data_IF_660722857592
#
_entry.id   IF_660722857592
#
_cell.length_a   1.000
_cell.length_b   1.000
_cell.length_c   1.000
_cell.angle_alpha   90.00
_cell.angle_beta   90.00
_cell.angle_gamma   90.00
#
_symmetry.space_group_name_H-M   'P 1'
#
loop_
_entity.id
_entity.type
_entity.pdbx_description
1 polymer ?
#
# COMPACT_ATOMS: atom_id res chain seq x y z
N UNK A 1 -7.89 11.31 11.09
CA UNK A 1 -8.00 12.80 11.37
C UNK A 1 -6.67 13.49 11.60
N UNK A 2 -7.02 14.42 11.59
CA UNK A 2 -5.55 15.25 11.84
C UNK A 2 -4.64 15.45 12.84
N UNK A 3 -5.27 15.02 13.84
CA UNK A 3 -4.91 14.58 15.05
C UNK A 3 -4.24 13.55 14.61
N UNK A 4 -4.64 12.27 14.37
CA UNK A 4 -4.28 10.80 14.37
C UNK A 4 -2.97 10.99 13.11
N UNK A 5 -3.34 12.16 11.94
CA UNK A 5 -1.95 12.20 11.36
C UNK A 5 -0.79 12.61 11.66
N UNK A 6 -0.58 13.74 13.18
CA UNK A 6 0.32 14.28 13.41
C UNK A 6 0.88 13.53 14.46
N UNK A 7 0.01 12.47 14.97
CA UNK A 7 0.64 11.38 15.59
C UNK A 7 1.43 10.41 15.85
N UNK A 8 1.37 10.32 14.39
CA UNK A 8 1.65 9.33 13.49
C UNK A 8 3.33 9.81 12.31
N UNK A 9 3.13 10.89 12.46
CA UNK A 9 4.29 11.94 11.65
C UNK A 9 5.45 11.98 13.43
N UNK A 10 4.62 12.27 14.41
CA UNK A 10 5.69 12.18 15.31
C UNK A 10 6.74 10.60 15.75
N UNK A 11 5.69 9.70 15.45
CA UNK A 11 6.29 8.47 15.40
C UNK A 11 7.19 8.42 14.83
N UNK A 12 6.99 8.27 13.60
CA UNK A 12 7.96 8.16 12.04
C UNK A 12 9.15 8.95 11.90
N UNK A 13 8.92 10.27 12.08
CA UNK A 13 9.78 11.54 12.10
C UNK A 13 11.11 11.37 13.58
N UNK A 14 10.33 11.51 14.43
CA UNK A 14 10.96 12.42 15.73
C UNK A 14 11.88 10.84 16.06
N UNK A 15 10.56 9.79 16.63
CA UNK A 15 10.69 8.58 17.47
C UNK A 15 11.59 7.32 16.32
N UNK A 16 12.01 7.65 15.12
CA UNK A 16 12.36 6.96 14.23
C UNK A 16 12.14 5.54 14.47
N UNK A 17 10.15 5.02 14.14
CA UNK A 17 10.06 3.84 14.53
C UNK A 17 10.29 3.03 12.92
N UNK A 18 10.55 4.06 11.90
CA UNK A 18 11.46 3.40 10.42
C UNK A 18 12.27 3.59 10.15
N UNK A 19 13.77 4.05 11.75
CA UNK A 19 14.80 4.33 11.25
C UNK A 19 15.01 5.29 9.91
N UNK A 20 16.46 5.29 9.09
CA UNK A 20 16.36 6.24 8.19
C UNK A 20 15.24 6.30 7.50
N UNK A 21 14.58 5.32 6.87
CA UNK A 21 13.14 5.33 6.56
C UNK A 21 12.16 6.60 6.20
N UNK A 22 12.11 6.80 7.95
CA UNK A 22 10.74 7.87 8.32
C UNK A 22 11.27 9.35 8.49
N UNK A 23 12.23 9.63 8.16
CA UNK A 23 13.13 10.88 7.88
C UNK A 23 12.41 11.66 6.69
N UNK A 24 11.89 11.16 5.76
CA UNK A 24 11.19 11.39 4.92
C UNK A 24 9.98 11.04 4.49
N UNK A 25 8.44 12.07 4.51
CA UNK A 25 7.14 11.08 4.11
C UNK A 25 6.78 11.68 2.67
N UNK A 26 5.70 11.75 2.02
CA UNK A 26 4.83 12.27 1.07
C UNK A 26 3.33 12.30 1.56
N UNK A 27 2.76 13.54 1.46
CA UNK A 27 1.67 13.14 1.84
C UNK A 27 0.71 13.90 0.85
N UNK A 28 -0.24 12.48 0.32
CA UNK A 28 -1.29 12.09 -0.52
C UNK A 28 -2.19 12.85 -0.74
N UNK A 29 -3.50 13.49 -1.48
CA UNK A 29 -4.86 13.21 -0.99
C UNK A 29 -5.58 12.05 -1.27
N UNK A 30 -6.36 11.54 -0.22
CA UNK A 30 -7.13 10.69 -0.25
C UNK A 30 -8.06 10.33 -1.23
N UNK A 31 -8.05 9.25 -1.44
CA UNK A 31 -9.05 9.10 -2.81
C UNK A 31 -9.76 7.78 -2.53
N UNK A 32 -11.35 8.08 -2.92
CA UNK A 32 -12.29 7.25 -2.36
C UNK A 32 -12.67 6.95 -3.86
N UNK A 33 -13.02 5.49 -4.04
CA UNK A 33 -13.33 4.48 -4.75
C UNK A 33 -12.81 3.04 -5.02
N UNK A 34 -13.31 2.68 -6.04
CA UNK A 34 -12.96 1.32 -6.33
C UNK A 34 -11.62 1.09 -6.00
N UNK A 35 -10.64 0.21 -6.12
CA UNK A 35 -9.24 0.06 -5.76
C UNK A 35 -9.01 -1.09 -6.99
N UNK A 36 -8.54 -1.30 -8.13
CA UNK A 36 -8.00 -2.17 -8.99
C UNK A 36 -6.33 -1.66 -9.17
N UNK A 37 -5.89 -3.57 -9.79
CA UNK A 37 -5.09 -3.42 -9.97
C UNK A 37 -4.24 -3.97 -11.41
N UNK A 38 -3.29 -3.21 -11.93
CA UNK A 38 -3.34 -3.53 -13.29
C UNK A 38 -1.69 -3.72 -13.55
N UNK A 39 -1.51 -5.55 -13.46
CA UNK A 39 -0.10 -5.85 -13.58
C UNK A 39 0.31 -5.90 -15.21
N UNK A 40 1.46 -5.44 -15.04
CA UNK A 40 1.73 -5.56 -17.00
C UNK A 40 3.55 -5.94 -16.86
N UNK A 41 3.73 -6.49 -18.26
CA UNK A 41 5.51 -6.73 -18.64
C UNK A 41 5.89 -5.42 -19.10
N UNK A 42 7.10 -4.88 -18.63
CA UNK A 42 7.77 -4.24 -19.96
C UNK A 42 8.92 -4.29 -19.95
N UNK A 43 9.54 -4.44 -21.60
CA UNK A 43 10.38 -4.77 -21.66
C UNK A 43 11.40 -3.55 -22.23
N UNK A 44 10.98 -2.46 -21.64
CA UNK A 44 12.36 -1.24 -22.13
C UNK A 44 11.23 -0.23 -23.42
N UNK A 45 10.36 -0.99 -23.96
CA UNK A 45 9.85 -0.35 -25.33
C UNK A 45 8.42 -0.49 -25.51
N UNK A 46 7.94 -1.53 -25.23
CA UNK A 46 6.67 -2.19 -25.23
C UNK A 46 6.00 -2.73 -23.80
N UNK A 47 4.76 -2.75 -23.71
CA UNK A 47 4.04 -2.68 -22.46
C UNK A 47 2.81 -3.66 -22.91
N UNK A 48 2.76 -4.80 -22.07
CA UNK A 48 2.05 -5.96 -22.25
C UNK A 48 1.18 -6.07 -21.23
N UNK A 49 0.09 -5.51 -21.12
CA UNK A 49 -0.62 -5.88 -20.05
C UNK A 49 -1.27 -7.52 -19.45
N UNK A 50 -1.26 -7.71 -17.99
CA UNK A 50 -2.14 -9.00 -17.55
C UNK A 50 -3.82 -9.03 -17.58
N UNK A 51 -4.54 -9.78 -17.45
CA UNK A 51 -5.91 -10.05 -17.16
C UNK A 51 -5.86 -9.36 -16.15
N UNK A 52 -7.14 -8.43 -15.73
CA UNK A 52 -7.10 -7.77 -14.56
C UNK A 52 -7.64 -9.13 -13.63
N UNK A 53 -6.43 -8.81 -12.30
CA UNK A 53 -7.30 -9.35 -11.34
C UNK A 53 -7.20 -8.51 -10.16
N UNK A 54 -8.50 -9.19 -9.57
CA UNK A 54 -8.75 -8.09 -8.15
C UNK A 54 -7.65 -9.08 -6.53
N UNK A 55 -6.66 -7.71 -6.48
CA UNK A 55 -6.57 -7.94 -5.08
C UNK A 55 -7.15 -7.55 -3.86
N UNK A 56 -7.60 -8.50 -2.77
CA UNK A 56 -8.70 -8.25 -2.19
C UNK A 56 -6.87 -8.08 -0.93
N UNK A 57 -6.74 -6.54 -1.08
CA UNK A 57 -6.00 -6.64 0.50
C UNK A 57 -6.22 -6.48 1.81
N UNK A 58 -7.55 -6.93 2.36
CA UNK A 58 -7.91 -6.51 3.39
C UNK A 58 -8.80 -8.32 3.89
N UNK A 59 -7.67 -8.66 5.21
CA UNK A 59 -8.37 -10.18 5.24
C UNK A 59 -9.99 -10.25 6.25
N UNK A 60 -10.36 -9.15 6.52
CA UNK A 60 -11.40 -9.11 6.91
C UNK A 60 -13.28 -9.19 5.87
N UNK A 61 -13.93 -9.73 5.79
CA UNK A 61 -15.03 -9.73 5.03
C UNK A 61 -15.45 -8.22 5.12
N UNK A 62 -16.04 -7.83 4.00
CA UNK A 62 -16.11 -6.34 3.79
C UNK A 62 -15.50 -5.18 3.62
N UNK A 63 -14.42 -5.43 3.21
CA UNK A 63 -13.04 -4.94 3.65
C UNK A 63 -12.73 -4.51 4.97
N UNK A 64 -12.79 -5.26 5.92
CA UNK A 64 -12.74 -4.98 7.34
C UNK A 64 -11.04 -5.67 7.80
N UNK A 65 -10.22 -4.96 8.76
CA UNK A 65 -8.96 -5.59 9.39
C UNK A 65 -7.77 -5.04 8.71
N UNK A 66 -6.59 -5.35 8.94
CA UNK A 66 -5.55 -4.80 8.39
C UNK A 66 -5.18 -5.35 7.41
N UNK A 67 -4.47 -4.31 6.25
CA UNK A 67 -4.03 -4.13 4.99
C UNK A 67 -2.94 -5.61 5.11
N UNK A 68 -2.90 -6.60 3.95
CA UNK A 68 -2.06 -7.90 3.94
C UNK A 68 -1.76 -7.36 2.18
N UNK A 69 -0.20 -8.03 2.53
CA UNK A 69 0.36 -8.26 0.97
C UNK A 69 -0.25 -8.96 0.47
N UNK A 70 0.16 -9.69 -0.74
CA UNK A 70 -0.63 -10.73 -1.33
C UNK A 70 0.13 -12.07 -0.63
N UNK A 71 -1.08 -12.91 -0.57
CA UNK A 71 -0.50 -14.22 0.35
C UNK A 71 1.01 -14.74 -0.08
N UNK A 72 2.12 -15.16 0.21
CA UNK A 72 2.72 -16.17 0.12
C UNK A 72 2.31 -17.33 0.17
N UNK A 73 2.37 -18.19 -0.97
CA UNK A 73 2.01 -19.25 -0.66
C UNK A 73 2.91 -20.18 0.40
N UNK A 74 2.45 -21.17 1.39
CA UNK A 74 3.40 -22.05 1.89
C UNK A 74 4.41 -23.02 1.37
N UNK A 75 5.49 -22.39 1.11
CA UNK A 75 6.57 -23.08 0.09
C UNK A 75 7.73 -22.18 -0.49
N UNK A 76 7.68 -20.83 -0.48
CA UNK A 76 8.95 -19.80 -0.55
C UNK A 76 9.98 -19.40 0.37
#
# INVERSE_FOLDING_TARGET
DKFEALEYLEELMLKHSLGEAGNEVVIEEYIEGFEASILSFFNGKDISCMLAAKDYKKIGENNTGPNTGPAREPGD
#
